data_IF_888742362114
#
_entry.id   IF_888742362114
#
_cell.length_a   1.000
_cell.length_b   1.000
_cell.length_c   1.000
_cell.angle_alpha   90.00
_cell.angle_beta   90.00
_cell.angle_gamma   90.00
#
_symmetry.space_group_name_H-M   'P 1'
#
loop_
_entity.id
_entity.type
_entity.pdbx_description
1 polymer ?
#
# COMPACT_ATOMS: atom_id res chain seq x y z
N UNK A 1 -9.38 -0.91 27.76
CA UNK A 1 -9.88 0.81 28.26
C UNK A 1 -10.56 1.43 27.28
N UNK A 2 -9.50 1.20 25.49
CA UNK A 2 -10.14 1.68 24.38
C UNK A 2 -11.28 1.03 24.10
N UNK A 3 -11.26 -0.69 23.92
CA UNK A 3 -11.96 -1.27 23.19
C UNK A 3 -13.46 -1.27 23.94
N UNK A 4 -13.29 -1.11 25.04
CA UNK A 4 -14.35 -0.09 25.77
C UNK A 4 -15.58 1.08 25.38
N UNK A 5 -14.21 1.72 25.94
CA UNK A 5 -14.95 3.30 25.01
C UNK A 5 -15.70 2.72 23.87
N UNK A 6 -14.75 2.71 22.78
CA UNK A 6 -15.12 2.31 21.50
C UNK A 6 -16.35 2.24 21.43
N UNK A 7 -16.84 0.67 22.09
CA UNK A 7 -18.24 -0.08 22.15
C UNK A 7 -19.18 0.70 22.45
N UNK A 8 -18.76 1.62 24.06
CA UNK A 8 -19.96 2.81 24.27
C UNK A 8 -20.57 3.81 23.27
N UNK A 9 -19.53 4.01 22.67
CA UNK A 9 -19.84 5.18 21.52
C UNK A 9 -20.17 4.86 20.27
N UNK A 10 -20.36 3.21 19.81
CA UNK A 10 -20.98 2.96 18.91
C UNK A 10 -22.15 2.13 19.20
N UNK A 11 -22.56 1.38 20.35
CA UNK A 11 -23.91 1.00 20.90
C UNK A 11 -24.51 2.58 21.16
N UNK A 12 -23.95 3.67 21.04
CA UNK A 12 -24.69 4.88 21.72
C UNK A 12 -24.91 4.75 23.11
N UNK A 13 -23.91 4.60 24.16
CA UNK A 13 -24.42 3.97 25.66
C UNK A 13 -23.50 5.29 26.46
N UNK A 14 -24.01 5.38 27.33
CA UNK A 14 -23.60 6.34 28.54
C UNK A 14 -22.33 5.69 29.52
N UNK A 15 -21.32 6.48 29.63
CA UNK A 15 -19.99 5.93 30.13
C UNK A 15 -20.59 4.99 31.35
N UNK A 16 -21.78 5.42 32.08
CA UNK A 16 -22.23 4.59 33.39
C UNK A 16 -22.59 3.34 33.11
N UNK A 17 -22.77 2.77 31.76
CA UNK A 17 -22.60 1.51 31.49
C UNK A 17 -21.45 0.51 31.42
N UNK A 18 -20.51 1.33 31.16
CA UNK A 18 -19.18 0.64 30.86
C UNK A 18 -18.50 -0.42 31.72
N UNK A 19 -19.45 -0.31 33.01
CA UNK A 19 -19.19 -1.22 33.85
C UNK A 19 -20.17 -2.62 33.50
N UNK A 20 -21.19 -2.53 32.85
CA UNK A 20 -22.10 -3.69 32.13
C UNK A 20 -21.85 -4.16 30.90
N UNK A 21 -20.75 -3.83 30.32
CA UNK A 21 -20.46 -4.53 29.06
C UNK A 21 -19.51 -5.94 29.60
N UNK A 22 -19.82 -6.97 29.04
CA UNK A 22 -19.20 -8.01 28.82
C UNK A 22 -18.76 -8.60 27.60
N UNK A 23 -17.33 -8.81 27.96
CA UNK A 23 -16.63 -9.73 26.79
C UNK A 23 -15.96 -11.03 27.19
N UNK A 24 -16.92 -11.57 26.05
CA UNK A 24 -16.52 -13.22 25.65
C UNK A 24 -15.75 -14.00 24.99
N UNK A 25 -14.94 -13.29 24.42
CA UNK A 25 -13.45 -13.97 23.91
C UNK A 25 -12.48 -12.85 23.81
N UNK A 26 -11.39 -13.23 22.64
CA UNK A 26 -10.49 -12.05 22.18
C UNK A 26 -11.01 -11.44 21.26
N UNK A 27 -10.21 -10.13 21.49
CA UNK A 27 -10.32 -8.96 19.95
C UNK A 27 -9.63 -9.76 18.73
N UNK A 28 -10.37 -9.87 17.77
CA UNK A 28 -9.74 -10.70 16.65
C UNK A 28 -10.58 -9.71 15.39
N UNK A 29 -9.71 -10.15 14.21
CA UNK A 29 -9.68 -9.73 12.97
C UNK A 29 -11.08 -9.94 12.28
N UNK A 30 -11.96 -9.17 11.14
CA UNK A 30 -13.09 -9.61 10.70
C UNK A 30 -12.53 -10.66 10.13
N UNK A 31 -11.78 -11.01 9.07
CA UNK A 31 -11.50 -12.21 8.57
C UNK A 31 -11.35 -13.14 9.09
N UNK A 32 -10.86 -13.11 10.57
CA UNK A 32 -10.99 -14.31 11.26
C UNK A 32 -12.10 -14.40 11.78
N UNK A 33 -13.35 -13.82 11.53
CA UNK A 33 -14.98 -14.31 12.16
C UNK A 33 -15.59 -15.69 10.70
N UNK A 34 -15.61 -16.77 12.16
CA UNK A 34 -16.09 -17.53 11.03
C UNK A 34 -18.00 -17.89 11.03
N UNK A 35 -18.25 -16.84 12.04
CA UNK A 35 -19.80 -16.85 12.18
C UNK A 35 -20.12 -15.54 12.00
N UNK A 36 -20.37 -15.01 11.18
CA UNK A 36 -20.64 -13.69 10.31
C UNK A 36 -22.46 -13.40 10.66
N UNK A 37 -23.16 -14.59 10.96
CA UNK A 37 -24.66 -14.53 10.70
C UNK A 37 -24.62 -13.56 12.23
N UNK A 38 -24.44 -13.49 13.28
CA UNK A 38 -24.32 -12.71 14.41
C UNK A 38 -23.77 -11.98 15.26
N UNK A 39 -22.59 -11.01 13.94
CA UNK A 39 -22.04 -10.13 14.21
C UNK A 39 -23.40 -8.85 13.40
N UNK A 40 -22.81 -7.74 14.60
CA UNK A 40 -23.83 -6.93 13.80
C UNK A 40 -22.33 -5.74 13.28
N UNK A 41 -22.90 -5.77 11.82
CA UNK A 41 -21.69 -4.86 10.98
C UNK A 41 -22.05 -3.15 11.38
N UNK A 42 -20.73 -2.52 11.04
CA UNK A 42 -20.97 -1.03 11.61
C UNK A 42 -22.78 -0.41 10.57
N UNK A 43 -23.09 0.55 11.46
CA UNK A 43 -24.46 1.04 11.15
C UNK A 43 -25.37 -0.08 10.92
N UNK A 44 -25.38 -0.98 10.62
CA UNK A 44 -26.47 -1.84 10.93
C UNK A 44 -27.28 -1.68 11.93
N UNK A 45 -28.23 -2.17 11.64
CA UNK A 45 -29.92 -2.52 12.83
C UNK A 45 -30.05 -3.71 13.02
N UNK A 46 -29.52 -4.67 12.59
CA UNK A 46 -29.64 -6.38 12.75
C UNK A 46 -28.03 -6.98 12.87
N UNK A 47 -28.46 -7.54 13.38
CA UNK A 47 -26.94 -8.93 13.07
C UNK A 47 -26.90 -9.54 11.56
N UNK A 48 -26.31 -10.49 11.28
CA UNK A 48 -25.95 -11.42 9.84
C UNK A 48 -25.94 -10.47 8.92
N UNK A 49 -26.06 -9.18 8.20
CA UNK A 49 -25.92 -8.34 7.45
C UNK A 49 -24.82 -8.61 6.40
N UNK A 50 -23.59 -8.85 7.02
CA UNK A 50 -22.33 -9.16 6.54
C UNK A 50 -22.66 -10.18 5.20
N UNK A 51 -21.93 -9.74 4.28
CA UNK A 51 -22.44 -10.78 2.93
C UNK A 51 -20.05 -11.27 3.03
N UNK A 52 -20.21 -12.38 2.14
CA UNK A 52 -18.85 -13.30 2.23
C UNK A 52 -18.11 -12.03 1.47
N UNK A 53 -16.31 -12.14 1.94
CA UNK A 53 -15.47 -11.41 1.81
C UNK A 53 -15.49 -11.13 0.25
N UNK A 54 -15.40 -10.09 -0.72
CA UNK A 54 -15.24 -10.17 -2.12
C UNK A 54 -13.88 -9.28 -2.24
N UNK A 55 -12.96 -9.34 -3.32
CA UNK A 55 -12.11 -9.06 -3.86
C UNK A 55 -12.82 -7.48 -4.89
N UNK A 56 -11.96 -6.38 -4.23
CA UNK A 56 -12.36 -5.03 -5.01
C UNK A 56 -10.93 -5.16 -5.64
N UNK A 57 -11.48 -4.20 -7.09
CA UNK A 57 -10.17 -3.80 -7.18
C UNK A 57 -10.11 -2.77 -7.55
N UNK A 58 -8.82 -2.00 -6.94
CA UNK A 58 -8.96 -0.54 -6.59
C UNK A 58 -8.36 0.15 -8.00
N UNK A 59 -8.13 -0.33 -9.07
CA UNK A 59 -7.83 1.06 -10.60
C UNK A 59 -9.05 0.69 -10.92
N UNK A 60 -8.98 2.12 -11.44
CA UNK A 60 -10.09 2.91 -12.42
C UNK A 60 -10.29 2.52 -13.51
N UNK A 61 -10.80 1.48 -14.16
CA UNK A 61 -11.13 0.89 -15.39
C UNK A 61 -11.72 1.95 -16.27
N UNK A 62 -11.05 2.43 -17.67
CA UNK A 62 -11.88 3.07 -18.28
C UNK A 62 -11.75 1.90 -20.28
N UNK A 63 -12.34 2.63 -20.64
CA UNK A 63 -12.26 2.23 -22.49
C UNK A 63 -11.73 3.33 -23.47
N UNK A 64 -10.72 2.90 -24.10
CA UNK A 64 -9.91 3.61 -25.27
C UNK A 64 -10.75 3.74 -26.64
N UNK A 65 -10.58 4.80 -27.53
CA UNK A 65 -11.80 4.98 -28.31
C UNK A 65 -13.18 5.25 -27.92
N UNK A 66 -13.94 5.27 -29.31
CA UNK A 66 -15.36 5.23 -29.82
C UNK A 66 -16.15 4.02 -28.89
N UNK A 67 -15.92 2.65 -29.53
CA UNK A 67 -16.66 1.65 -29.24
C UNK A 67 -15.63 0.97 -28.00
N UNK A 68 -16.78 0.37 -26.50
CA UNK A 68 -16.24 -0.10 -25.81
C UNK A 68 -16.16 -1.44 -26.16
N UNK A 69 -15.17 -2.42 -25.73
CA UNK A 69 -15.00 -3.93 -26.19
C UNK A 69 -13.86 -3.92 -24.81
N UNK A 70 -14.00 -5.31 -24.73
CA UNK A 70 -12.55 -6.03 -23.83
C UNK A 70 -11.16 -5.69 -24.28
N UNK A 71 -10.94 -5.54 -26.06
CA UNK A 71 -9.52 -5.09 -26.32
C UNK A 71 -9.75 -3.36 -26.18
N UNK A 72 -10.14 -2.61 -25.65
CA UNK A 72 -10.13 -1.31 -25.78
C UNK A 72 -10.15 -1.30 -24.39
N UNK A 73 -10.36 -1.86 -23.13
CA UNK A 73 -10.08 -1.69 -21.54
C UNK A 73 -8.77 -1.13 -21.19
N UNK A 74 -8.38 -0.07 -20.92
CA UNK A 74 -7.63 0.82 -20.41
C UNK A 74 -7.92 0.83 -18.85
N UNK A 75 -6.74 0.99 -18.01
CA UNK A 75 -6.88 1.61 -16.81
C UNK A 75 -6.38 3.03 -16.43
N UNK A 76 -6.47 3.89 -15.68
CA UNK A 76 -5.66 4.90 -14.69
C UNK A 76 -4.56 4.45 -14.14
N UNK A 77 -3.60 5.03 -14.24
CA UNK A 77 -2.25 4.18 -13.18
C UNK A 77 -2.97 4.50 -12.09
N UNK A 78 -3.06 3.47 -11.00
CA UNK A 78 -2.89 3.37 -9.71
C UNK A 78 -1.16 4.09 -9.12
N UNK A 79 -0.24 3.78 -9.50
CA UNK A 79 0.81 4.52 -8.88
C UNK A 79 1.60 5.22 -10.34
N UNK A 80 3.21 5.65 -10.04
CA UNK A 80 3.81 6.51 -11.18
C UNK A 80 4.75 5.44 -11.25
N UNK A 81 5.25 4.36 -10.83
CA UNK A 81 6.79 3.58 -11.08
C UNK A 81 6.46 2.71 -12.52
N UNK A 82 5.27 2.22 -13.26
CA UNK A 82 5.09 1.68 -14.40
C UNK A 82 5.70 1.90 -15.25
N UNK A 83 5.16 3.38 -15.58
CA UNK A 83 5.89 4.16 -16.75
C UNK A 83 7.61 3.93 -16.53
N UNK A 84 8.50 4.09 -15.91
CA UNK A 84 9.67 4.16 -15.50
C UNK A 84 10.33 2.16 -15.45
N UNK A 85 9.60 1.78 -15.23
CA UNK A 85 10.44 0.31 -15.92
C UNK A 85 9.92 0.03 -17.35
N UNK A 86 9.24 -0.09 -18.00
CA UNK A 86 8.72 0.21 -19.09
C UNK A 86 9.23 0.91 -20.28
N UNK A 87 10.04 2.01 -19.60
CA UNK A 87 10.81 3.09 -20.75
C UNK A 87 12.45 2.96 -19.69
N UNK A 88 12.81 2.06 -19.47
CA UNK A 88 14.38 1.65 -18.50
C UNK A 88 15.17 1.40 -19.80
N UNK A 89 14.96 0.86 -20.76
CA UNK A 89 15.88 0.80 -22.07
C UNK A 89 15.96 2.04 -22.93
N UNK A 90 15.01 2.53 -22.81
CA UNK A 90 14.39 3.70 -24.04
C UNK A 90 15.50 5.00 -22.84
N UNK A 91 15.28 4.59 -21.88
CA UNK A 91 16.20 5.71 -20.95
C UNK A 91 18.24 5.41 -20.84
N UNK A 92 17.98 4.24 -20.73
CA UNK A 92 19.46 3.62 -20.84
C UNK A 92 20.05 4.00 -22.11
N UNK A 93 19.73 3.52 -23.23
CA UNK A 93 20.27 3.81 -24.22
C UNK A 93 20.15 5.49 -25.10
N UNK A 94 19.25 6.17 -24.55
CA UNK A 94 19.08 8.12 -24.84
C UNK A 94 19.88 8.47 -24.13
N UNK A 95 20.03 8.14 -22.94
CA UNK A 95 20.96 8.72 -21.95
C UNK A 95 22.40 8.52 -21.73
N UNK A 96 22.39 6.90 -21.95
CA UNK A 96 23.73 6.34 -21.69
C UNK A 96 24.35 5.92 -20.36
N UNK A 97 23.24 6.28 -19.44
CA UNK A 97 23.90 5.62 -17.76
C UNK A 97 23.83 4.76 -17.82
N UNK A 98 24.87 4.12 -17.09
CA UNK A 98 25.09 2.74 -16.48
C UNK A 98 24.72 3.11 -14.67
N UNK A 99 24.61 1.82 -14.75
CA UNK A 99 24.12 1.30 -13.10
C UNK A 99 25.24 1.89 -12.17
N UNK A 100 25.31 2.39 -11.30
CA UNK A 100 23.61 2.81 -10.29
C UNK A 100 23.31 3.94 -11.22
N UNK A 101 21.78 4.02 -11.38
CA UNK A 101 21.20 5.26 -12.20
C UNK A 101 19.67 5.33 -11.31
N UNK A 102 19.48 6.74 -11.47
CA UNK A 102 17.93 6.53 -10.87
C UNK A 102 17.05 7.45 -11.82
N UNK A 103 15.33 7.28 -12.49
CA UNK A 103 14.35 7.58 -12.79
C UNK A 103 13.54 8.43 -11.84
N UNK A 104 13.21 9.01 -11.99
CA UNK A 104 12.14 9.66 -11.19
C UNK A 104 11.30 10.79 -11.83
N UNK A 105 10.12 10.25 -11.32
CA UNK A 105 8.99 11.09 -11.84
C UNK A 105 7.82 11.44 -10.58
N UNK A 106 7.13 12.70 -11.07
CA UNK A 106 6.47 13.52 -10.39
C UNK A 106 4.81 13.46 -11.12
N UNK A 107 3.39 12.85 -10.72
CA UNK A 107 2.49 13.07 -11.77
C UNK A 107 1.34 12.20 -10.42
N UNK A 108 0.14 12.44 -11.44
CA UNK A 108 -1.22 11.81 -10.97
C UNK A 108 -1.14 10.58 -10.66
N UNK A 109 -1.54 9.87 -9.88
CA UNK A 109 -1.95 8.70 -9.61
C UNK A 109 -3.13 8.74 -9.04
N UNK A 110 -4.12 6.96 -9.15
CA UNK A 110 -5.72 7.00 -8.94
C UNK A 110 -5.95 5.44 -8.61
N UNK A 111 -6.46 5.61 -7.31
CA UNK A 111 -7.27 4.81 -6.66
C UNK A 111 -8.38 4.53 -6.14
N UNK A 112 -9.51 3.58 -6.53
CA UNK A 112 -10.76 3.51 -6.72
C UNK A 112 -10.90 3.30 -5.11
N UNK A 113 -10.83 4.30 -4.07
CA UNK A 113 -10.81 3.57 -2.40
C UNK A 113 -12.50 3.91 -2.62
N UNK A 114 -12.52 2.86 -1.45
CA UNK A 114 -14.18 2.38 -1.38
C UNK A 114 -14.60 3.41 -0.35
N UNK A 115 -13.98 3.83 0.81
CA UNK A 115 -14.39 4.42 1.84
C UNK A 115 -13.44 6.51 1.97
N UNK A 116 -13.27 7.02 0.93
CA UNK A 116 -12.58 8.51 1.19
C UNK A 116 -13.04 8.87 2.67
N UNK A 117 -11.67 8.71 3.33
CA UNK A 117 -11.45 9.50 5.35
C UNK A 117 -10.61 10.20 5.34
N UNK A 118 -10.75 11.46 6.42
CA UNK A 118 -9.35 12.20 6.66
C UNK A 118 -9.08 13.08 5.42
N UNK A 119 -9.78 13.87 4.89
CA UNK A 119 -9.02 15.08 3.97
C UNK A 119 -8.13 14.41 2.57
N UNK A 120 -7.22 15.02 2.67
CA UNK A 120 -6.09 14.12 1.30
C UNK A 120 -5.59 13.30 1.99
N UNK A 121 -5.51 12.37 2.87
CA UNK A 121 -4.98 11.10 2.84
C UNK A 121 -6.19 9.97 2.42
N UNK A 122 -7.35 9.48 2.08
CA UNK A 122 -7.58 8.92 1.55
C UNK A 122 -8.35 9.51 0.38
N UNK A 123 -7.68 9.72 -0.68
CA UNK A 123 -8.88 10.37 -1.56
C UNK A 123 -8.43 9.26 -3.07
N UNK A 124 -9.49 10.02 -4.33
CA UNK A 124 -8.78 8.11 -5.19
C UNK A 124 -8.39 9.78 -6.61
N UNK A 125 -7.68 10.75 -6.25
CA UNK A 125 -6.69 11.31 -7.20
C UNK A 125 -5.78 12.00 -6.43
N UNK A 126 -4.91 11.67 -6.58
CA UNK A 126 -3.55 12.54 -5.91
C UNK A 126 -2.32 12.21 -6.49
N UNK A 127 -1.24 13.54 -6.33
CA UNK A 127 -0.18 13.41 -6.94
C UNK A 127 0.93 12.63 -5.94
N UNK A 128 1.89 11.75 -6.77
CA UNK A 128 3.17 10.88 -6.05
C UNK A 128 4.66 11.79 -6.44
N UNK A 129 5.67 11.69 -6.37
CA UNK A 129 6.85 11.85 -6.31
C UNK A 129 7.80 10.58 -5.93
N UNK A 130 7.78 9.54 -7.02
CA UNK A 130 8.56 8.05 -6.69
C UNK A 130 10.07 8.28 -7.66
N UNK A 131 10.69 7.64 -7.30
CA UNK A 131 12.41 7.62 -7.99
C UNK A 131 12.82 5.82 -7.81
N UNK A 132 12.71 5.73 -9.05
CA UNK A 132 13.51 3.93 -9.45
C UNK A 132 14.82 4.33 -9.05
N UNK A 133 15.55 3.78 -8.77
CA UNK A 133 16.83 3.72 -8.27
C UNK A 133 16.79 2.16 -8.72
N UNK A 134 18.08 2.31 -9.96
CA UNK A 134 18.40 0.84 -10.79
C UNK A 134 20.05 0.62 -10.03
N UNK A 135 20.38 -0.25 -9.28
CA UNK A 135 21.61 -0.87 -8.53
C UNK A 135 21.89 -1.92 -9.07
N UNK A 136 23.52 -2.73 -9.07
CA UNK A 136 23.92 -4.13 -9.30
C UNK A 136 23.35 -4.77 -8.29
N UNK A 137 22.81 -5.75 -8.16
CA UNK A 137 22.21 -6.67 -7.01
C UNK A 137 22.83 -6.56 -5.66
N UNK A 138 24.24 -7.28 -6.11
CA UNK A 138 25.48 -7.20 -5.16
C UNK A 138 25.53 -5.73 -4.22
N UNK A 139 25.11 -4.97 -4.72
CA UNK A 139 25.31 -3.15 -3.93
C UNK A 139 23.93 -3.35 -3.85
N UNK A 140 22.94 -3.66 -3.76
CA UNK A 140 21.36 -3.14 -3.33
C UNK A 140 21.00 -3.07 -2.18
N UNK A 141 21.50 -3.79 -1.23
CA UNK A 141 21.19 -3.82 0.07
C UNK A 141 21.97 -2.37 1.10
N UNK A 142 23.26 -2.19 0.55
CA UNK A 142 23.61 -0.88 0.45
C UNK A 142 22.96 0.90 -0.09
N UNK A 143 22.49 0.05 -1.11
CA UNK A 143 22.03 1.55 -1.76
C UNK A 143 20.25 1.73 -0.92
N UNK A 144 19.68 0.43 -0.68
CA UNK A 144 18.77 0.23 0.25
C UNK A 144 18.85 1.26 1.42
N UNK A 145 19.76 0.82 2.11
CA UNK A 145 20.17 1.30 3.57
C UNK A 145 20.34 2.73 3.33
N UNK A 146 21.27 3.35 2.24
CA UNK A 146 21.26 4.87 1.59
C UNK A 146 19.97 5.98 1.81
N UNK A 147 19.21 5.20 0.49
CA UNK A 147 17.81 5.91 0.41
C UNK A 147 16.81 5.62 1.75
N UNK A 148 16.59 4.83 2.79
CA UNK A 148 16.37 5.11 3.73
C UNK A 148 16.46 6.31 4.78
N UNK A 149 17.96 6.06 5.18
CA UNK A 149 18.52 7.00 6.20
C UNK A 149 18.48 8.69 4.92
N UNK A 150 18.76 8.85 3.78
CA UNK A 150 18.82 9.68 2.93
C UNK A 150 17.59 10.37 2.87
N UNK A 151 16.05 9.47 2.68
CA UNK A 151 14.73 9.98 2.85
C UNK A 151 14.22 11.09 3.94
N UNK A 152 14.46 9.83 4.89
CA UNK A 152 14.15 10.48 6.15
C UNK A 152 14.99 11.46 6.88
N UNK A 153 16.43 11.30 6.04
CA UNK A 153 16.85 12.92 6.78
C UNK A 153 16.41 14.09 6.35
N UNK A 154 16.05 13.78 4.82
CA UNK A 154 15.00 14.66 3.75
C UNK A 154 13.90 15.56 4.38
N UNK A 155 13.20 14.82 5.62
CA UNK A 155 11.95 15.44 5.88
C UNK A 155 12.41 16.34 6.87
N UNK A 156 13.49 15.79 7.92
CA UNK A 156 13.74 16.61 9.16
C UNK A 156 14.74 17.74 8.60
N UNK A 157 15.39 17.68 7.25
CA UNK A 157 15.69 18.96 6.62
C UNK A 157 15.15 19.90 6.36
N UNK A 158 13.67 19.37 6.08
CA UNK A 158 12.05 20.07 5.43
C UNK A 158 11.75 20.71 6.53
N UNK A 159 12.12 20.64 7.68
CA UNK A 159 11.52 21.17 9.15
C UNK A 159 10.62 20.74 9.57
N UNK A 160 10.24 19.04 9.47
CA UNK A 160 9.63 18.26 9.98
C UNK A 160 9.95 18.21 11.32
N UNK A 161 9.49 18.12 12.85
CA UNK A 161 9.92 17.99 13.67
C UNK A 161 10.18 16.41 13.97
N UNK A 162 11.46 15.94 13.75
CA UNK A 162 12.26 14.56 14.16
C UNK A 162 11.34 13.51 15.22
N UNK A 163 10.63 13.67 16.49
CA UNK A 163 10.04 13.37 17.35
C UNK A 163 8.99 13.12 16.96
N UNK A 164 8.07 13.39 15.70
CA UNK A 164 6.97 13.48 15.59
C UNK A 164 7.44 12.13 13.94
N UNK A 165 8.43 11.84 13.72
CA UNK A 165 9.21 10.86 12.32
C UNK A 165 9.41 9.82 13.20
N UNK A 166 8.79 8.56 12.17
CA UNK A 166 9.59 7.59 12.72
C UNK A 166 10.17 6.65 11.14
N UNK A 167 11.03 5.89 11.12
CA UNK A 167 11.12 5.22 9.79
C UNK A 167 10.89 3.29 10.32
N UNK A 168 9.74 2.98 9.96
CA UNK A 168 9.46 1.91 10.54
C UNK A 168 9.58 0.48 9.24
N UNK A 169 10.39 -0.40 9.84
CA UNK A 169 10.40 -1.63 8.49
C UNK A 169 9.10 -2.19 8.82
N UNK A 170 8.73 -3.08 7.46
CA UNK A 170 7.58 -3.43 7.67
C UNK A 170 7.55 -5.37 8.16
N UNK A 171 6.54 -5.84 8.98
CA UNK A 171 6.56 -6.91 9.23
C UNK A 171 6.66 -7.39 8.08
N UNK A 172 7.01 -8.89 7.82
CA UNK A 172 7.29 -9.77 6.93
C UNK A 172 6.03 -10.46 6.57
N UNK A 173 4.24 -10.21 6.98
CA UNK A 173 3.55 -10.70 6.51
C UNK A 173 2.68 -9.14 5.74
N UNK A 174 3.53 -7.90 5.94
CA UNK A 174 3.07 -6.85 5.27
C UNK A 174 3.51 -6.57 4.47
N UNK A 175 5.09 -7.28 3.85
CA UNK A 175 5.56 -6.70 2.66
C UNK A 175 4.63 -7.24 1.47
N UNK A 176 4.58 -6.62 0.86
CA UNK A 176 4.71 -6.89 -0.92
C UNK A 176 4.93 -7.74 -1.41
N UNK A 177 4.36 -8.84 -2.06
CA UNK A 177 4.85 -9.80 -2.54
C UNK A 177 5.86 -9.92 -3.28
N UNK A 178 6.53 -8.47 -4.29
CA UNK A 178 8.09 -8.37 -4.63
C UNK A 178 8.76 -7.88 -4.17
N UNK A 179 9.06 -7.38 -2.53
CA UNK A 179 9.43 -6.76 -2.15
C UNK A 179 10.33 -7.95 -1.22
N UNK A 180 11.49 -7.34 -1.44
CA UNK A 180 12.88 -8.14 0.09
C UNK A 180 13.09 -7.25 1.26
N UNK A 181 12.03 -6.37 1.05
CA UNK A 181 12.73 -5.11 2.61
C UNK A 181 11.64 -3.69 2.08
N UNK A 182 11.11 -3.11 2.83
CA UNK A 182 10.17 -1.95 2.91
C UNK A 182 10.21 -1.64 3.99
N UNK A 183 10.81 0.23 4.27
CA UNK A 183 10.83 0.81 5.56
C UNK A 183 9.61 2.14 4.76
N UNK A 184 8.74 2.40 5.80
CA UNK A 184 8.29 3.97 5.99
C UNK A 184 8.40 5.14 7.07
N UNK A 185 8.88 6.02 5.79
CA UNK A 185 8.91 7.27 7.00
C UNK A 185 7.41 7.46 7.26
N UNK A 186 7.15 7.76 8.54
CA UNK A 186 5.68 7.47 9.03
C UNK A 186 5.70 9.12 10.21
N UNK A 187 4.42 9.66 10.09
CA UNK A 187 4.59 10.30 11.21
C UNK A 187 3.36 10.82 12.18
N UNK A 188 3.21 11.21 12.92
CA UNK A 188 2.26 11.35 14.24
C UNK A 188 1.25 12.44 13.49
N UNK A 189 0.45 12.09 12.73
CA UNK A 189 -0.80 12.77 12.64
C UNK A 189 -1.95 13.11 13.55
N UNK A 190 -2.23 14.62 13.23
CA UNK A 190 -3.25 14.90 14.65
C UNK A 190 -4.58 14.03 14.78
N UNK A 191 -5.04 13.20 13.92
CA UNK A 191 -5.87 12.29 13.72
C UNK A 191 -5.57 10.96 13.90
N UNK A 192 -4.34 10.63 14.55
CA UNK A 192 -3.65 9.60 14.45
C UNK A 192 -3.97 9.50 16.12
N UNK A 193 -4.35 7.99 16.63
CA UNK A 193 -4.07 7.94 18.32
C UNK A 193 -2.63 8.30 19.19
N UNK A 194 -2.73 8.18 20.55
CA UNK A 194 -1.14 8.32 20.78
C UNK A 194 -0.53 7.30 20.49
N UNK A 195 0.56 7.56 20.03
CA UNK A 195 1.35 6.60 19.44
C UNK A 195 1.36 5.43 18.17
N UNK A 196 0.67 6.00 17.90
CA UNK A 196 -0.08 5.75 15.93
C UNK A 196 0.98 6.66 15.32
N UNK A 197 0.80 6.05 14.18
CA UNK A 197 1.87 6.79 12.79
C UNK A 197 0.99 6.53 11.37
N UNK A 198 1.57 7.46 10.41
CA UNK A 198 0.56 7.46 9.38
C UNK A 198 1.60 7.54 7.89
N UNK A 199 1.95 7.16 7.37
CA UNK A 199 2.83 7.03 6.34
C UNK A 199 2.71 8.44 5.79
N UNK A 200 4.02 8.71 5.64
CA UNK A 200 4.48 9.86 4.61
C UNK A 200 4.81 9.10 3.10
N UNK A 201 5.97 8.75 3.57
CA UNK A 201 6.89 7.74 2.05
C UNK A 201 7.32 6.64 2.17
N UNK A 202 7.28 5.63 1.60
CA UNK A 202 7.81 4.34 1.73
C UNK A 202 8.68 3.86 0.75
N UNK A 203 10.01 3.71 1.36
CA UNK A 203 11.16 3.02 1.00
C UNK A 203 11.25 2.07 0.34
N UNK A 204 10.95 1.35 -0.41
CA UNK A 204 11.14 -0.30 -0.72
C UNK A 204 11.89 -1.15 -1.73
N UNK A 205 12.95 -2.42 -1.61
CA UNK A 205 13.87 -2.93 -2.27
C UNK A 205 12.85 -4.37 -2.67
N UNK A 206 12.35 -3.75 -4.37
CA UNK A 206 12.13 -4.80 -5.01
C UNK A 206 12.64 -5.74 -5.54
N UNK A 207 13.99 -5.92 -5.52
CA UNK A 207 14.80 -7.27 -5.90
C UNK A 207 14.60 -6.69 -7.70
N UNK A 208 14.68 -7.42 -8.73
CA UNK A 208 14.48 -7.27 -10.26
C UNK A 208 13.04 -7.54 -10.50
N UNK A 209 12.20 -8.03 -9.43
CA UNK A 209 10.66 -8.41 -10.08
C UNK A 209 10.53 -7.68 -11.21
N UNK A 210 10.04 -6.20 -10.82
CA UNK A 210 9.74 -5.03 -11.94
C UNK A 210 10.34 -5.10 -13.42
N UNK A 211 11.44 -5.34 -13.30
CA UNK A 211 12.07 -5.21 -14.83
C UNK A 211 11.88 -7.02 -15.32
N UNK A 212 12.27 -7.99 -14.68
CA UNK A 212 11.38 -8.90 -14.79
C UNK A 212 10.18 -9.21 -15.32
N UNK A 213 9.76 -9.12 -14.90
CA UNK A 213 8.05 -8.95 -15.02
C UNK A 213 7.89 -8.51 -16.48
N UNK A 214 8.28 -7.39 -16.35
CA UNK A 214 7.90 -6.68 -18.18
C UNK A 214 8.92 -7.22 -19.21
N UNK A 215 9.92 -7.91 -18.73
CA UNK A 215 11.15 -8.42 -19.89
C UNK A 215 10.50 -10.13 -20.01
N UNK A 216 9.60 -10.82 -18.89
CA UNK A 216 9.34 -12.60 -18.99
C UNK A 216 8.14 -12.48 -19.03
N UNK A 217 7.04 -11.65 -18.65
CA UNK A 217 5.97 -11.63 -18.17
C UNK A 217 5.35 -12.01 -16.78
N UNK A 218 4.01 -12.02 -16.75
CA UNK A 218 3.76 -11.96 -15.21
C UNK A 218 4.30 -13.07 -14.13
N UNK A 219 5.17 -12.32 -13.16
CA UNK A 219 5.76 -13.18 -12.16
C UNK A 219 4.84 -13.58 -11.03
N UNK A 220 5.03 -14.84 -10.18
CA UNK A 220 4.03 -14.75 -9.17
C UNK A 220 5.03 -15.76 -8.67
N UNK A 221 4.76 -15.96 -7.11
CA UNK A 221 5.60 -16.15 -5.97
C UNK A 221 5.47 -17.86 -5.67
N UNK A 222 6.40 -18.55 -6.09
CA UNK A 222 6.43 -20.29 -5.71
C UNK A 222 7.50 -20.35 -4.65
N UNK A 223 7.02 -20.62 -3.50
CA UNK A 223 7.75 -20.64 -2.07
C UNK A 223 8.64 -19.48 -2.22
N UNK A 224 9.92 -19.57 -2.38
CA UNK A 224 10.97 -18.68 -1.93
C UNK A 224 11.38 -18.10 -3.36
N UNK A 225 11.37 -18.52 -4.72
CA UNK A 225 11.37 -18.33 -6.13
C UNK A 225 10.32 -17.34 -6.86
N UNK A 226 10.54 -16.26 -7.81
CA UNK A 226 9.65 -15.79 -8.85
C UNK A 226 9.53 -16.40 -9.62
N UNK A 227 8.67 -17.08 -10.21
CA UNK A 227 8.63 -17.68 -11.38
C UNK A 227 7.44 -17.32 -12.76
N UNK A 228 8.02 -17.53 -13.76
CA UNK A 228 6.17 -16.82 -14.95
C UNK A 228 5.29 -17.52 -14.88
N UNK A 229 3.94 -16.62 -14.55
CA UNK A 229 2.80 -17.50 -14.25
C UNK A 229 2.38 -18.59 -15.62
N UNK A 230 2.07 -19.19 -15.77
CA UNK A 230 2.20 -20.57 -16.87
C UNK A 230 0.64 -20.60 -17.01
N UNK A 231 -0.04 -20.17 -18.43
CA UNK A 231 -1.51 -20.80 -18.69
C UNK A 231 -1.67 -22.17 -18.74
N UNK A 232 -2.81 -22.97 -19.11
CA UNK A 232 -3.27 -24.24 -19.35
C UNK A 232 -2.44 -24.45 -20.52
N UNK A 233 -1.97 -24.09 -21.55
CA UNK A 233 -1.12 -24.41 -22.76
C UNK A 233 0.59 -23.72 -21.88
N UNK A 234 0.91 -24.02 -20.74
CA UNK A 234 2.03 -23.47 -20.39
C UNK A 234 2.81 -21.91 -21.01
#
# INVERSE_FOLDING_TARGET
>A
EEITRRALVYFKLKAKYADKLAWHGDVIDLTSVSETGQVLAPDAKEPGTLTEPREFNLMFETHIGAMRSDDSKAFLRPETAQGMFVNFRNVVDSSRVKVPFGIAQQGKSFRNEITPRNFTFRTREFEQMEMEFFCHPSESRQWYQFWRDRRFQWYVDLGIDQKRLILRDHEQGELSHYSVGTADVEYAFPFCEEGEYGELEGIAHRGDFDLRSHMEGKLVREGDQLVVEQGEDG
#
